data_IF_779784744589
#
_entry.id   IF_779784744589
#
_cell.length_a   1.000
_cell.length_b   1.000
_cell.length_c   1.000
_cell.angle_alpha   90.00
_cell.angle_beta   90.00
_cell.angle_gamma   90.00
#
_symmetry.space_group_name_H-M   'P 1'
#
loop_
_entity.id
_entity.type
_entity.pdbx_description
1 polymer ?
#
# COMPACT_ATOMS: atom_id res chain seq x y z
N UNK A 1 -20.51 -4.66 1.76
CA UNK A 1 -20.56 -5.58 0.90
C UNK A 1 -19.78 -7.26 0.17
N UNK A 2 -19.01 -7.49 0.71
CA UNK A 2 -18.35 -8.96 0.60
C UNK A 2 -19.20 -9.82 0.70
N UNK A 3 -20.49 -9.77 1.56
CA UNK A 3 -21.48 -10.50 1.73
C UNK A 3 -23.33 -10.48 1.21
N UNK A 4 -22.66 -9.52 0.15
CA UNK A 4 -23.59 -8.33 -0.84
C UNK A 4 -24.53 -9.48 -1.68
N UNK A 5 -24.94 -9.08 -2.49
CA UNK A 5 -25.35 -8.65 -3.94
C UNK A 5 -24.22 -9.37 -4.66
N UNK A 6 -24.42 -9.79 -6.33
CA UNK A 6 -23.12 -9.86 -7.33
C UNK A 6 -22.60 -8.74 -7.47
N UNK A 7 -23.68 -7.36 -7.43
CA UNK A 7 -22.66 -5.60 -7.91
C UNK A 7 -22.30 -5.09 -6.50
N UNK A 8 -22.22 -5.68 -5.64
CA UNK A 8 -21.51 -5.06 -4.35
C UNK A 8 -20.45 -5.89 -3.79
N UNK A 9 -20.39 -6.86 -4.16
CA UNK A 9 -19.37 -8.32 -4.32
C UNK A 9 -18.26 -7.39 -5.58
N UNK A 10 -18.38 -7.25 -6.58
CA UNK A 10 -17.87 -6.57 -7.39
C UNK A 10 -17.56 -5.28 -7.18
N UNK A 11 -17.65 -4.18 -6.72
CA UNK A 11 -17.75 -3.15 -6.07
C UNK A 11 -16.85 -2.88 -5.32
N UNK A 12 -16.71 -4.39 -4.41
CA UNK A 12 -15.60 -4.28 -3.15
C UNK A 12 -14.19 -5.07 -4.01
N UNK A 13 -14.34 -5.62 -4.88
CA UNK A 13 -13.08 -6.53 -5.44
C UNK A 13 -12.45 -5.26 -6.38
N UNK A 14 -13.48 -4.25 -7.07
CA UNK A 14 -12.81 -3.41 -7.62
C UNK A 14 -12.37 -2.28 -6.78
N UNK A 15 -12.64 -2.02 -5.38
CA UNK A 15 -12.04 -1.25 -4.94
C UNK A 15 -10.27 -1.99 -4.12
N UNK A 16 -10.77 -2.89 -3.93
CA UNK A 16 -9.40 -3.74 -3.58
C UNK A 16 -8.37 -4.20 -4.42
N UNK A 17 -8.65 -4.06 -6.07
CA UNK A 17 -7.79 -4.19 -7.00
C UNK A 17 -7.28 -2.30 -7.39
N UNK A 18 -7.84 -1.52 -7.11
CA UNK A 18 -7.17 -0.08 -7.18
C UNK A 18 -7.05 0.73 -5.80
N UNK A 19 -6.46 -0.36 -5.07
CA UNK A 19 -6.38 0.29 -3.45
C UNK A 19 -4.78 -0.42 -3.54
N UNK A 20 -5.47 -1.77 -4.14
CA UNK A 20 -3.98 -2.71 -2.75
C UNK A 20 -2.31 -1.75 -3.16
N UNK A 21 -2.43 -1.89 -4.33
CA UNK A 21 -0.66 -1.03 -4.82
C UNK A 21 -0.22 -0.12 -4.03
N UNK A 22 -1.61 1.25 -3.81
CA UNK A 22 -1.11 2.12 -3.30
C UNK A 22 -0.97 2.64 -1.39
N UNK A 23 -2.17 0.97 -1.39
CA UNK A 23 -1.76 1.04 0.18
C UNK A 23 -0.62 0.43 0.29
N UNK A 24 0.24 -0.19 0.04
CA UNK A 24 1.49 -0.71 0.01
C UNK A 24 2.50 0.22 0.20
N UNK A 25 2.36 1.25 -1.16
CA UNK A 25 3.24 2.61 -1.78
C UNK A 25 3.24 3.39 -0.24
N UNK A 26 2.38 3.73 0.79
CA UNK A 26 2.11 4.13 2.09
C UNK A 26 3.46 4.27 2.57
N UNK A 27 4.15 2.92 2.66
CA UNK A 27 4.77 2.79 3.63
C UNK A 27 6.19 3.24 3.57
N UNK A 28 6.32 3.97 2.53
CA UNK A 28 7.43 4.76 1.63
C UNK A 28 8.36 3.85 0.75
N UNK A 29 9.35 4.25 0.40
CA UNK A 29 10.40 3.72 -0.61
C UNK A 29 10.95 2.25 0.21
N UNK A 30 11.70 1.40 -0.36
CA UNK A 30 12.45 0.59 0.00
C UNK A 30 13.34 0.89 1.13
N UNK A 31 14.20 0.09 2.36
CA UNK A 31 14.90 0.79 3.05
C UNK A 31 16.42 0.92 2.40
N UNK A 32 16.54 0.66 1.14
CA UNK A 32 17.81 0.72 0.49
C UNK A 32 17.73 2.08 -0.19
N UNK A 33 16.28 2.66 -0.42
CA UNK A 33 16.91 3.46 -1.20
C UNK A 33 16.12 5.04 0.04
N UNK A 34 15.82 5.04 0.94
CA UNK A 34 15.18 5.71 2.15
C UNK A 34 16.50 6.50 2.68
N UNK A 35 16.91 7.78 2.64
CA UNK A 35 17.95 8.34 2.48
C UNK A 35 17.76 8.79 3.89
N UNK A 36 16.52 8.88 4.85
CA UNK A 36 16.40 9.47 5.55
C UNK A 36 16.30 8.33 7.16
N UNK A 37 16.33 7.24 6.55
CA UNK A 37 15.98 6.06 7.60
C UNK A 37 17.06 6.20 8.68
N UNK A 38 18.64 5.88 8.35
CA UNK A 38 19.70 5.50 9.48
C UNK A 38 19.49 6.65 10.02
N UNK A 39 19.30 7.84 10.61
CA UNK A 39 19.12 8.89 11.45
C UNK A 39 17.95 8.87 12.10
N UNK A 40 16.67 8.79 11.02
CA UNK A 40 15.77 8.45 11.96
C UNK A 40 15.43 6.96 13.18
N UNK A 41 16.65 6.01 12.51
CA UNK A 41 16.35 4.46 13.37
C UNK A 41 17.38 4.78 14.42
N UNK A 42 18.32 5.96 14.18
CA UNK A 42 19.36 6.30 15.22
C UNK A 42 18.84 7.00 16.76
N UNK A 43 17.98 7.87 16.71
CA UNK A 43 16.90 9.16 17.22
C UNK A 43 15.79 8.09 17.73
N UNK A 44 15.54 7.01 17.27
CA UNK A 44 14.36 6.20 17.39
C UNK A 44 13.04 6.70 17.01
N UNK A 45 13.10 7.36 16.51
CA UNK A 45 11.91 8.29 16.00
C UNK A 45 11.28 7.02 14.87
N UNK A 46 12.00 6.54 14.04
CA UNK A 46 11.68 4.99 13.63
C UNK A 46 11.77 4.27 14.41
N UNK A 47 10.93 3.00 14.59
CA UNK A 47 11.30 1.79 15.75
C UNK A 47 11.00 0.90 14.71
N UNK A 48 10.90 0.65 13.60
CA UNK A 48 10.42 -0.64 12.66
C UNK A 48 10.97 0.11 11.16
N UNK A 49 11.25 -0.65 9.83
CA UNK A 49 12.07 -0.42 8.70
C UNK A 49 10.70 0.01 7.74
N UNK A 50 11.06 0.73 6.44
CA UNK A 50 9.27 0.41 6.04
C UNK A 50 9.32 -0.78 5.30
N UNK A 51 10.00 -1.60 5.16
CA UNK A 51 9.81 -2.97 4.45
C UNK A 51 9.09 -3.64 5.44
N UNK A 52 9.56 -3.50 6.97
CA UNK A 52 9.47 -4.53 8.23
C UNK A 52 7.67 -3.73 8.28
N UNK A 53 7.53 -2.74 8.33
CA UNK A 53 5.79 -2.60 8.31
C UNK A 53 5.14 -2.92 7.33
N UNK A 54 5.62 -2.79 5.73
CA UNK A 54 4.99 -3.24 4.53
C UNK A 54 4.75 -5.01 5.06
N UNK A 55 5.71 -5.44 4.87
CA UNK A 55 5.43 -6.77 5.37
C UNK A 55 4.13 -7.71 6.41
N UNK A 56 4.21 -6.68 7.71
CA UNK A 56 4.09 -6.70 8.44
C UNK A 56 2.05 -6.72 8.02
N UNK A 57 2.06 -5.40 7.36
CA UNK A 57 0.31 -5.49 6.24
C UNK A 57 0.58 -6.31 5.36
N UNK A 58 1.02 -6.66 4.65
CA UNK A 58 0.44 -7.37 3.75
C UNK A 58 -0.17 -9.01 4.54
N UNK A 59 1.51 -9.06 5.58
CA UNK A 59 0.33 -10.53 6.09
C UNK A 59 -0.95 -10.56 6.76
N UNK A 60 -1.04 -9.53 7.21
CA UNK A 60 -2.67 -9.00 7.97
C UNK A 60 -3.59 -8.80 6.72
N UNK A 61 -3.15 -8.17 5.66
CA UNK A 61 -4.09 -7.98 4.33
C UNK A 61 -4.72 -9.25 4.09
N UNK A 62 -3.22 -10.50 3.51
CA UNK A 62 -3.92 -11.40 2.75
C UNK A 62 -4.85 -12.24 4.05
N UNK A 63 -4.97 -12.51 4.91
CA UNK A 63 -5.85 -13.22 5.68
C UNK A 63 -7.23 -12.83 5.95
N UNK A 64 -7.02 -11.41 5.90
CA UNK A 64 -8.36 -10.50 6.37
C UNK A 64 -9.31 -10.78 4.54
N UNK A 65 -8.56 -10.02 3.57
CA UNK A 65 -8.97 -10.42 1.97
C UNK A 65 -9.61 -12.00 2.22
N UNK A 66 -8.95 -12.99 2.11
CA UNK A 66 -9.73 -14.52 2.27
C UNK A 66 -10.80 -14.69 3.47
N UNK A 67 -10.66 -13.87 4.52
CA UNK A 67 -12.25 -13.98 5.38
C UNK A 67 -13.30 -12.83 4.37
N UNK A 68 -13.19 -11.95 3.51
CA UNK A 68 -13.68 -11.59 2.68
C UNK A 68 -14.45 -12.22 1.14
N UNK A 69 -13.71 -13.31 0.92
CA UNK A 69 -13.85 -14.29 -0.20
C UNK A 69 -13.13 -13.70 -1.26
N UNK A 70 -12.74 -12.44 -1.11
CA UNK A 70 -12.20 -11.37 -2.38
C UNK A 70 -10.59 -12.16 -2.47
N UNK A 71 -10.35 -11.38 -3.84
CA UNK A 71 -8.65 -11.87 -4.46
C UNK A 71 -7.96 -10.60 -3.71
N UNK A 72 -6.68 -10.28 -3.84
CA UNK A 72 -5.38 -9.27 -4.38
C UNK A 72 -4.88 -9.01 -5.28
N UNK A 73 -4.95 -8.42 -6.01
CA UNK A 73 -4.35 -8.31 -7.43
C UNK A 73 -2.87 -8.33 -7.31
N UNK A 74 -2.52 -9.54 -7.20
CA UNK A 74 -0.60 -9.79 -6.96
C UNK A 74 -0.90 -11.05 -6.97
N UNK A 75 -0.55 -11.72 -8.21
CA UNK A 75 -0.11 -13.12 -8.61
C UNK A 75 0.89 -13.91 -7.93
N UNK A 76 1.76 -13.07 -7.45
CA UNK A 76 3.01 -13.49 -6.85
C UNK A 76 2.55 -13.64 -5.16
N UNK A 77 1.39 -13.12 -4.59
CA UNK A 77 1.03 -13.81 -2.96
C UNK A 77 1.16 -14.72 -2.99
N UNK A 78 2.51 -15.38 -2.20
CA UNK A 78 1.88 -17.00 -1.23
C UNK A 78 3.14 -16.55 -0.54
N UNK A 79 2.09 -18.06 0.56
CA UNK A 79 2.84 -18.43 1.91
C UNK A 79 4.39 -18.79 1.68
N UNK A 80 5.14 -18.31 2.42
CA UNK A 80 6.81 -18.60 2.45
C UNK A 80 6.74 -19.70 4.09
N UNK A 81 6.96 -20.82 4.05
CA UNK A 81 7.19 -21.75 5.23
C UNK A 81 8.26 -21.03 5.77
N UNK A 82 9.40 -20.87 5.18
CA UNK A 82 11.03 -20.70 5.64
C UNK A 82 10.82 -19.03 6.13
N UNK A 83 10.27 -18.51 5.75
CA UNK A 83 10.27 -16.81 6.14
C UNK A 83 9.14 -16.61 7.20
N UNK A 84 8.13 -17.71 7.50
CA UNK A 84 6.90 -17.34 7.82
C UNK A 84 5.88 -15.89 7.83
N UNK A 85 6.14 -15.55 6.44
CA UNK A 85 5.50 -14.19 6.07
C UNK A 85 5.26 -14.77 4.22
N UNK A 86 4.19 -13.91 3.76
CA UNK A 86 4.05 -13.66 2.35
C UNK A 86 4.96 -13.18 1.62
N UNK A 87 5.50 -13.68 0.30
CA UNK A 87 6.01 -13.65 -0.50
C UNK A 87 4.98 -13.07 -1.26
N UNK A 88 4.83 -11.54 -1.83
CA UNK A 88 4.34 -10.29 -2.50
C UNK A 88 4.90 -9.93 -3.62
N UNK A 89 4.68 -9.51 -4.91
CA UNK A 89 4.95 -8.75 -6.02
C UNK A 89 5.67 -7.73 -5.95
N UNK A 90 6.42 -7.20 -7.10
CA UNK A 90 7.04 -6.01 -6.80
C UNK A 90 6.14 -4.67 -7.01
N UNK A 91 6.48 -3.59 -6.46
CA UNK A 91 6.27 -2.47 -6.18
C UNK A 91 6.30 -1.68 -7.74
N UNK A 92 5.54 -1.07 -7.78
CA UNK A 92 5.90 -0.08 -9.34
C UNK A 92 6.38 1.04 -8.82
N UNK A 93 7.81 1.54 -8.58
CA UNK A 93 8.27 2.46 -7.58
C UNK A 93 8.43 3.74 -8.92
N UNK A 94 8.09 3.44 -9.94
CA UNK A 94 7.69 4.97 -10.85
C UNK A 94 6.83 5.60 -10.97
N UNK A 95 5.84 4.59 -10.73
CA UNK A 95 4.11 4.86 -10.08
C UNK A 95 4.54 5.67 -8.73
N UNK A 96 4.83 5.48 -7.52
CA UNK A 96 5.10 5.56 -6.19
C UNK A 96 6.01 7.15 -6.66
N UNK A 97 6.78 7.71 -7.62
CA UNK A 97 7.72 8.42 -7.32
C UNK A 97 6.82 9.98 -8.31
N UNK A 98 6.11 9.23 -9.75
CA UNK A 98 5.27 10.07 -10.09
C UNK A 98 4.44 10.75 -9.01
N UNK A 99 3.58 9.76 -8.25
CA UNK A 99 2.36 10.44 -7.40
C UNK A 99 3.00 11.43 -6.25
N UNK A 100 4.15 10.99 -5.94
CA UNK A 100 5.13 12.13 -4.99
C UNK A 100 5.49 13.34 -5.43
N UNK A 101 6.09 13.46 -6.77
CA UNK A 101 6.07 14.38 -7.44
C UNK A 101 4.82 15.24 -7.93
N UNK A 102 3.66 15.13 -7.56
CA UNK A 102 2.49 15.87 -7.48
C UNK A 102 2.28 15.62 -9.00
N UNK A 103 2.24 14.42 -10.15
CA UNK A 103 1.69 13.89 -10.93
C UNK A 103 0.86 12.50 -10.96
N UNK A 104 0.31 12.52 -9.66
CA UNK A 104 -0.68 11.21 -9.09
C UNK A 104 -2.15 11.81 -9.83
N UNK A 105 -3.10 11.07 -9.92
CA UNK A 105 -4.29 11.23 -10.28
C UNK A 105 -5.11 12.31 -9.45
N UNK A 106 -4.83 12.80 -8.44
CA UNK A 106 -5.58 13.65 -7.76
C UNK A 106 -4.99 14.98 -7.05
N UNK A 107 -3.45 14.51 -7.25
CA UNK A 107 -2.45 16.04 -6.50
C UNK A 107 -2.98 17.34 -7.16
N UNK A 108 -3.09 17.52 -8.29
CA UNK A 108 -3.56 18.95 -8.28
C UNK A 108 -5.02 19.71 -7.71
N UNK A 109 -6.23 18.75 -7.90
CA UNK A 109 -7.38 18.61 -7.32
C UNK A 109 -7.04 19.38 -6.06
N UNK A 110 -6.62 18.32 -5.33
CA UNK A 110 -6.20 17.97 -3.85
C UNK A 110 -5.57 19.40 -3.52
N UNK A 111 -4.58 20.12 -3.92
CA UNK A 111 -4.06 21.30 -3.95
C UNK A 111 -5.22 22.48 -4.20
N UNK A 112 -5.63 22.19 -4.90
CA UNK A 112 -6.16 23.54 -5.49
C UNK A 112 -7.44 23.19 -4.47
N UNK A 113 -8.34 22.50 -4.05
CA UNK A 113 -9.29 22.64 -2.93
C UNK A 113 -8.96 23.04 -1.77
N UNK A 114 -7.18 22.36 -1.51
CA UNK A 114 -6.61 23.27 -0.47
C UNK A 114 -6.23 24.55 -0.48
N UNK A 115 -6.35 25.38 -1.86
CA UNK A 115 -5.82 26.76 -1.45
C UNK A 115 -7.47 27.59 -1.86
N UNK A 116 -8.79 26.91 -2.23
CA UNK A 116 -9.37 27.48 -2.46
C UNK A 116 -10.35 27.82 -1.18
N UNK A 117 -9.75 26.82 0.10
CA UNK A 117 -10.30 26.58 1.25
C UNK A 117 -9.30 27.29 2.30
N UNK A 118 -8.52 28.00 1.68
CA UNK A 118 -7.58 28.97 2.60
C UNK A 118 -7.34 30.28 2.22
N UNK A 119 -7.76 30.48 0.97
CA UNK A 119 -7.99 32.05 -0.17
C UNK A 119 -9.46 32.36 0.52
#
# INVERSE_FOLDING_TARGET
LSNGNAEQKAMCQDAINRWWWPSLMMFGPTDSESTNSDQSMKWKIKRKSNDELRQQFVDMCVEQVKVLGMQLPDEKIKWNEKRKHYDFGEIDWNEFWNVVKGNGPCNKERLAARRKAHE
#
